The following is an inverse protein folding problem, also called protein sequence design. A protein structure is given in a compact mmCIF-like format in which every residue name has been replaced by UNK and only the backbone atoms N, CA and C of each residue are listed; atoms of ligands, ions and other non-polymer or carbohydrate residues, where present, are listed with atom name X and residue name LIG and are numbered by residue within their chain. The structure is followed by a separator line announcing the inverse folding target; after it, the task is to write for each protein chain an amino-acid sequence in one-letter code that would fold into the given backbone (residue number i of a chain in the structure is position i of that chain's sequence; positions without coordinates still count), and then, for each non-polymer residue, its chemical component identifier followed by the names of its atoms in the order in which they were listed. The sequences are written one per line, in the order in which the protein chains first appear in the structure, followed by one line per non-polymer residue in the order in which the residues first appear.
data_IF_526093250262
#
_entry.id   IF_526093250262
#
_cell.length_a   1.000
_cell.length_b   1.000
_cell.length_c   1.000
_cell.angle_alpha   90.00
_cell.angle_beta   90.00
_cell.angle_gamma   90.00
#
_symmetry.space_group_name_H-M   'P 1'
#
loop_
_entity.id
_entity.type
_entity.pdbx_description
1 polymer ?
#
# COMPACT_ATOMS: atom_id res chain seq x y z
N UNK A 1 7.10 -1.01 12.11
CA UNK A 1 6.29 -1.42 10.00
C UNK A 1 4.87 -1.01 10.70
N UNK A 2 4.48 -0.30 8.98
CA UNK A 2 3.63 0.11 8.80
C UNK A 2 3.07 -0.89 7.80
N UNK A 3 1.95 -1.43 7.79
CA UNK A 3 1.26 -2.00 6.68
C UNK A 3 0.13 -1.81 6.18
N UNK A 4 -0.28 -1.94 4.54
CA UNK A 4 -1.57 -1.00 4.17
C UNK A 4 -2.10 -2.18 3.58
N UNK A 5 -3.48 -2.57 4.16
CA UNK A 5 -5.06 -3.67 4.13
C UNK A 5 -4.81 -3.23 2.42
N UNK A 6 -5.03 -4.13 1.46
CA UNK A 6 -5.64 -4.04 0.44
C UNK A 6 -7.11 -4.31 0.05
N UNK A 7 -7.73 -5.04 1.72
CA UNK A 7 -9.06 -5.50 1.43
C UNK A 7 -9.91 -4.63 2.62
N UNK A 8 -11.03 -4.68 2.08
CA UNK A 8 -12.18 -3.99 2.63
C UNK A 8 -12.65 -4.46 3.45
N UNK A 9 -12.72 -3.97 5.16
CA UNK A 9 -14.05 -4.68 6.17
C UNK A 9 -12.93 -6.16 6.61
N UNK A 10 -11.46 -5.92 6.79
CA UNK A 10 -10.75 -7.04 7.37
C UNK A 10 -10.40 -6.73 8.53
N UNK A 11 -11.49 -6.23 9.67
CA UNK A 11 -10.93 -6.05 10.79
C UNK A 11 -10.66 -7.06 12.24
N UNK A 12 -10.00 -7.82 10.93
CA UNK A 12 -9.35 -9.12 12.32
C UNK A 12 -8.29 -9.78 11.47
N UNK A 13 -7.39 -8.79 10.40
CA UNK A 13 -6.32 -8.87 9.64
C UNK A 13 -5.01 -8.61 10.96
N UNK A 14 -5.23 -7.92 12.36
CA UNK A 14 -4.17 -8.34 13.36
C UNK A 14 -3.77 -9.46 13.96
N UNK A 15 -5.08 -9.78 13.83
CA UNK A 15 -5.19 -11.07 15.16
C UNK A 15 -4.95 -12.13 14.36
N UNK A 16 -5.01 -12.11 12.73
CA UNK A 16 -4.26 -13.34 12.24
C UNK A 16 -3.10 -13.24 11.86
N UNK A 17 -2.44 -12.40 11.73
CA UNK A 17 -0.98 -12.00 12.02
C UNK A 17 -0.66 -12.68 13.51
N UNK A 18 -1.02 -12.16 14.13
CA UNK A 18 -0.44 -12.51 15.59
C UNK A 18 -0.57 -13.98 15.95
N UNK A 19 -1.77 -14.51 15.51
CA UNK A 19 -1.81 -16.04 15.36
C UNK A 19 -0.70 -16.87 14.92
N UNK A 20 0.24 -16.15 13.73
CA UNK A 20 0.91 -16.51 12.66
C UNK A 20 1.94 -16.27 13.16
N UNK A 21 2.25 -15.09 13.49
CA UNK A 21 3.31 -15.00 14.70
C UNK A 21 3.72 -15.65 15.83
N UNK A 22 3.23 -16.13 16.57
CA UNK A 22 2.96 -16.57 17.83
C UNK A 22 3.43 -18.33 17.43
N UNK A 23 2.93 -18.49 16.20
CA UNK A 23 3.45 -20.16 15.42
C UNK A 23 5.12 -20.22 15.04
N UNK A 24 5.26 -18.86 15.31
CA UNK A 24 7.17 -18.58 14.96
C UNK A 24 7.98 -18.80 16.23
N UNK A 25 9.28 -19.03 15.95
CA UNK A 25 10.09 -19.18 17.42
C UNK A 25 11.08 -17.93 17.35
N UNK A 26 10.28 -16.68 17.16
CA UNK A 26 10.20 -15.44 16.67
C UNK A 26 10.38 -14.87 18.13
N UNK A 27 12.09 -14.60 18.47
CA UNK A 27 12.32 -13.86 19.64
C UNK A 27 12.46 -12.30 20.26
N UNK A 28 12.17 -11.42 18.85
CA UNK A 28 11.83 -9.95 18.69
C UNK A 28 10.29 -10.05 17.67
N UNK A 29 9.66 -9.19 17.82
CA UNK A 29 8.89 -8.46 16.40
C UNK A 29 9.10 -7.06 16.87
N UNK A 30 9.12 -6.42 15.55
CA UNK A 30 9.05 -5.32 15.89
C UNK A 30 7.66 -4.51 15.39
N UNK A 31 7.75 -3.21 16.34
CA UNK A 31 5.95 -2.65 16.90
C UNK A 31 5.74 -3.02 15.01
N UNK A 32 4.38 -3.32 14.74
CA UNK A 32 3.85 -3.10 13.88
C UNK A 32 1.98 -2.81 13.48
N UNK A 33 1.58 -2.30 12.76
CA UNK A 33 0.46 -1.77 12.39
C UNK A 33 -0.09 -1.87 10.94
N UNK A 34 -1.44 -1.98 10.91
CA UNK A 34 -2.15 -2.19 9.25
C UNK A 34 -2.54 -0.92 9.45
N UNK A 35 -2.74 -0.07 8.16
CA UNK A 35 -3.82 0.94 7.97
C UNK A 35 -4.84 0.36 7.19
N UNK A 36 -6.29 0.58 7.55
CA UNK A 36 -6.82 -0.30 6.65
C UNK A 36 -8.15 0.85 5.92
N UNK A 37 -7.32 2.05 5.86
CA UNK A 37 -8.65 3.21 5.25
C UNK A 37 -8.24 3.88 3.44
N UNK A 38 -6.95 3.00 3.74
CA UNK A 38 -6.38 3.31 2.08
C UNK A 38 -6.91 2.10 1.01
N UNK A 39 -7.30 1.08 1.24
CA UNK A 39 -7.87 -0.35 0.23
C UNK A 39 -8.32 0.04 -0.85
N UNK A 40 -8.74 1.69 -1.19
CA UNK A 40 -9.29 2.45 -2.45
C UNK A 40 -10.35 1.75 -3.29
N UNK A 41 -11.48 0.73 -2.32
CA UNK A 41 -12.41 0.40 -2.56
C UNK A 41 -12.45 -1.03 -2.72
N UNK A 42 -11.27 -1.74 -2.32
CA UNK A 42 -10.93 -3.26 -1.74
C UNK A 42 -10.15 -3.94 -2.67
N UNK A 43 -9.89 -4.95 -2.97
CA UNK A 43 -9.00 -6.17 -3.29
C UNK A 43 -8.91 -5.80 -4.42
N UNK A 44 -7.86 -5.58 -5.27
CA UNK A 44 -8.08 -5.19 -6.75
C UNK A 44 -9.32 -4.22 -7.47
N UNK A 45 -9.54 -3.78 -6.38
CA UNK A 45 -10.66 -2.43 -6.62
C UNK A 45 -9.66 -1.21 -7.31
N UNK A 46 -9.73 -0.31 -7.89
CA UNK A 46 -8.88 1.18 -7.88
C UNK A 46 -10.12 2.10 -8.30
N UNK A 47 -10.08 3.18 -7.39
CA UNK A 47 -11.32 4.42 -7.55
C UNK A 47 -10.28 5.38 -8.25
N UNK A 48 -10.71 6.87 -8.59
CA UNK A 48 -10.28 8.23 -9.48
C UNK A 48 -9.11 8.47 -8.15
N UNK A 49 -8.80 8.81 -7.09
CA UNK A 49 -7.78 9.15 -6.54
C UNK A 49 -6.64 8.05 -6.83
N UNK A 50 -7.12 7.30 -6.48
CA UNK A 50 -5.56 5.58 -6.98
C UNK A 50 -5.31 6.20 -7.95
N UNK A 51 -5.80 6.01 -9.01
CA UNK A 51 -5.57 6.24 -10.64
C UNK A 51 -4.52 7.41 -10.46
N UNK A 52 -5.40 8.96 -10.06
CA UNK A 52 -4.51 9.98 -10.87
C UNK A 52 -3.25 9.49 -9.88
N UNK A 53 -3.41 9.49 -8.78
CA UNK A 53 -2.05 9.31 -7.94
C UNK A 53 -0.67 8.14 -8.50
N UNK A 54 -1.52 7.86 -9.22
CA UNK A 54 -0.39 7.14 -9.74
C UNK A 54 0.29 7.17 -10.92
N UNK A 55 -0.97 7.64 -11.88
CA UNK A 55 -0.39 8.32 -13.16
C UNK A 55 0.66 9.70 -13.33
N UNK A 56 0.16 10.34 -12.13
CA UNK A 56 1.07 11.63 -11.70
C UNK A 56 2.83 11.31 -10.60
N UNK A 57 2.67 9.88 -10.26
CA UNK A 57 3.64 9.32 -9.75
C UNK A 57 4.81 9.22 -10.47
N UNK A 58 4.06 8.08 -11.54
CA UNK A 58 4.45 7.47 -12.78
C UNK A 58 5.55 8.69 -13.36
N UNK A 59 5.26 9.55 -13.45
CA UNK A 59 5.68 10.75 -14.35
C UNK A 59 6.51 11.07 -13.74
N UNK A 60 6.55 11.39 -12.37
CA UNK A 60 7.36 12.83 -11.42
C UNK A 60 8.62 11.89 -11.53
N UNK A 61 8.04 10.34 -11.14
CA UNK A 61 9.54 9.19 -10.39
C UNK A 61 10.21 7.96 -11.57
N UNK A 62 9.10 8.16 -12.69
CA UNK A 62 9.54 6.95 -13.81
C UNK A 62 9.56 5.35 -13.18
N UNK A 63 8.86 5.35 -11.93
CA UNK A 63 8.83 4.22 -11.39
C UNK A 63 7.29 3.70 -11.10
N UNK A 64 7.19 2.66 -12.27
CA UNK A 64 6.26 1.96 -12.49
C UNK A 64 4.83 1.19 -11.44
N UNK A 65 3.59 1.58 -11.32
CA UNK A 65 3.06 1.12 -10.16
C UNK A 65 2.49 -0.10 -10.31
N UNK A 66 1.59 -0.82 -9.51
CA UNK A 66 0.01 -1.44 -9.94
C UNK A 66 -1.07 -1.25 -8.92
N UNK A 67 -2.03 -1.43 -9.06
CA UNK A 67 -3.37 -0.52 -8.18
C UNK A 67 -3.71 -1.80 -7.13
N UNK A 68 -3.43 -2.94 -7.26
CA UNK A 68 -3.64 -3.93 -5.97
C UNK A 68 -3.08 -3.62 -4.59
N UNK A 69 -1.48 -3.25 -5.11
CA UNK A 69 -1.07 -3.73 -3.58
C UNK A 69 0.11 -2.32 -3.43
N UNK A 70 0.80 -2.00 -4.44
CA UNK A 70 2.28 -0.66 -4.13
C UNK A 70 1.61 0.14 -4.65
N UNK A 71 0.94 0.39 -5.60
CA UNK A 71 0.02 1.53 -5.88
C UNK A 71 -0.54 2.52 -4.38
N UNK A 72 -1.51 1.43 -3.72
CA UNK A 72 -2.11 1.62 -2.68
C UNK A 72 -1.44 2.02 -1.17
N UNK A 73 -0.47 1.02 -1.15
CA UNK A 73 1.18 1.39 -0.38
C UNK A 73 1.87 2.94 -0.32
N UNK A 74 1.98 3.26 -1.61
CA UNK A 74 2.75 4.66 -2.13
C UNK A 74 1.62 5.36 -1.94
N UNK A 75 0.39 5.88 -2.27
CA UNK A 75 -0.97 6.32 -2.22
C UNK A 75 -1.24 6.70 -0.76
N UNK A 76 -1.22 5.30 0.32
CA UNK A 76 -1.06 5.77 1.42
C UNK A 76 0.08 6.54 2.42
N UNK A 77 1.41 6.70 1.77
CA UNK A 77 2.36 7.25 2.01
C UNK A 77 2.08 8.81 1.34
N UNK A 78 1.80 9.04 0.12
CA UNK A 78 1.43 10.22 -0.16
C UNK A 78 0.38 11.26 0.83
N UNK A 79 -0.67 10.14 1.21
CA UNK A 79 -1.64 10.88 1.57
C UNK A 79 -1.45 10.83 2.97
N UNK A 80 -0.65 10.42 3.73
CA UNK A 80 -0.10 10.22 5.44
C UNK A 80 0.70 11.56 5.26
N UNK A 81 1.63 11.70 4.01
CA UNK A 81 2.86 12.82 4.31
C UNK A 81 1.96 14.39 4.00
N UNK A 82 0.96 14.18 2.85
CA UNK A 82 0.05 15.37 2.81
C UNK A 82 -0.83 15.93 4.35
N UNK A 83 -1.64 15.19 4.56
CA UNK A 83 -2.44 15.33 5.47
C UNK A 83 -2.02 15.50 7.18
N UNK A 84 -0.72 15.84 7.06
CA UNK A 84 0.11 15.57 8.67
C UNK A 84 -0.08 14.53 9.78
N UNK A 85 -0.12 13.57 8.86
CA UNK A 85 -0.03 11.92 9.96
C UNK A 85 1.61 11.43 9.60
N UNK A 86 2.36 11.98 8.88
CA UNK A 86 3.76 11.86 9.08
C UNK A 86 4.33 13.08 9.45
N UNK A 87 5.38 13.00 9.77
CA UNK A 87 6.24 14.25 9.51
C UNK A 87 7.12 14.26 8.40
N UNK A 88 7.57 15.09 7.24
CA UNK A 88 8.10 15.48 6.33
C UNK A 88 9.96 15.13 6.68
N UNK A 89 10.18 15.57 7.92
CA UNK A 89 11.68 15.25 8.36
C UNK A 89 11.78 13.66 8.40
N UNK A 90 10.96 12.96 8.66
CA UNK A 90 10.90 11.25 8.84
C UNK A 90 11.40 10.68 7.28
N UNK A 91 12.58 9.98 7.66
CA UNK A 91 13.04 8.91 6.50
C UNK A 91 12.10 7.79 6.28
N UNK A 92 11.55 7.71 5.34
CA UNK A 92 10.60 6.25 4.84
C UNK A 92 10.81 5.70 4.14
N UNK A 93 11.45 4.45 4.74
CA UNK A 93 11.47 3.07 3.62
C UNK A 93 10.64 2.24 3.13
N UNK A 94 10.39 2.88 1.52
CA UNK A 94 9.14 2.02 1.00
C UNK A 94 9.60 0.93 0.77
N UNK A 95 8.86 -0.84 0.82
CA UNK A 95 9.56 -1.49 0.09
C UNK A 95 8.39 -1.95 -1.14
N UNK A 96 8.97 -1.48 -2.05
CA UNK A 96 8.21 -2.45 -3.66
C UNK A 96 8.48 -3.49 -3.92
N UNK A 97 7.62 -4.27 -4.03
CA UNK A 97 7.84 -5.86 -3.55
C UNK A 97 7.57 -6.22 -4.95
N UNK A 98 7.85 -5.45 -6.49
CA UNK A 98 7.13 -5.69 -7.77
C UNK A 98 5.59 -5.82 -7.69
N UNK A 99 5.42 -6.80 -8.69
CA UNK A 99 3.82 -6.76 -8.89
C UNK A 99 3.44 -6.68 -9.77
N UNK A 100 4.11 -5.86 -11.08
CA UNK A 100 3.68 -5.38 -12.07
C UNK A 100 2.80 -6.38 -13.13
N UNK A 101 2.70 -7.48 -12.76
CA UNK A 101 1.48 -8.63 -13.67
C UNK A 101 -0.22 -8.04 -13.39
N UNK A 102 -0.43 -7.24 -11.86
CA UNK A 102 -1.10 -7.07 -12.04
C UNK A 102 -1.90 -5.49 -12.95
N UNK A 103 -0.72 -5.50 -13.55
CA UNK A 103 -1.59 -4.20 -14.38
C UNK A 103 -2.03 -4.64 -15.31
N UNK A 104 -2.14 -5.79 -15.95
CA UNK A 104 -2.92 -6.41 -16.89
C UNK A 104 -4.43 -6.31 -17.44
N UNK A 105 -4.86 -5.76 -16.58
CA UNK A 105 -6.28 -5.66 -16.27
C UNK A 105 -7.00 -4.02 -16.02
N UNK A 106 -5.81 -3.10 -16.28
CA UNK A 106 -6.40 -1.94 -16.29
C UNK A 106 -5.62 -1.33 -17.31
N UNK A 107 -6.95 -0.86 -18.49
CA UNK A 107 -6.21 -0.18 -19.55
C UNK A 107 -5.84 1.06 -19.90
N UNK A 108 -5.84 1.87 -18.85
CA UNK A 108 -5.92 3.11 -18.53
C UNK A 108 -4.22 3.34 -17.73
N UNK A 109 -3.77 2.08 -17.70
CA UNK A 109 -1.93 1.52 -17.48
C UNK A 109 -1.34 1.37 -18.74
N UNK A 110 -2.10 1.32 -19.34
CA UNK A 110 -1.64 0.64 -21.28
C UNK A 110 -0.63 1.80 -22.01
N UNK A 111 -0.31 3.11 -21.70
CA UNK A 111 -0.18 4.19 -22.25
C UNK A 111 0.85 4.59 -22.07
N UNK A 112 1.35 4.10 -21.96
CA UNK A 112 3.44 4.61 -21.88
C UNK A 112 3.76 4.17 -23.12
#
# INVERSE_FOLDING_TARGET
MVGISALKGAGDLERRVEQVLAGCAATQIADWRILHEYHCGGFACSNAPLRNFMLEFENVHAVPLEPVYTGKMLYAIHQLLEHGGWDCATSVLAIHTGGLQGRRGYSWLSSA
#
